data_IF_539449505944
#
_entry.id   IF_539449505944
#
_cell.length_a   1.000
_cell.length_b   1.000
_cell.length_c   1.000
_cell.angle_alpha   90.00
_cell.angle_beta   90.00
_cell.angle_gamma   90.00
#
_symmetry.space_group_name_H-M   'P 1'
#
loop_
_entity.id
_entity.type
_entity.pdbx_description
1 polymer ?
#
# COMPACT_ATOMS: atom_id res chain seq x y z
N UNK A 1 7.85 14.83 -34.33
CA UNK A 1 9.40 14.27 -33.26
C UNK A 1 8.98 13.74 -32.02
N UNK A 2 9.20 12.56 -31.75
CA UNK A 2 8.72 11.92 -30.49
C UNK A 2 9.46 11.73 -29.50
N UNK A 3 9.17 12.42 -28.18
CA UNK A 3 10.26 12.33 -27.05
C UNK A 3 10.91 10.87 -27.19
N UNK A 4 12.11 10.74 -26.69
CA UNK A 4 12.80 9.17 -26.42
C UNK A 4 11.62 9.11 -25.14
N UNK A 5 11.24 7.87 -24.87
CA UNK A 5 11.38 7.50 -23.44
C UNK A 5 12.06 6.98 -22.81
N UNK A 6 12.18 7.87 -21.79
CA UNK A 6 13.07 7.32 -21.13
C UNK A 6 13.23 6.35 -19.81
N UNK A 7 13.70 5.44 -19.95
CA UNK A 7 13.40 4.42 -19.17
C UNK A 7 14.36 4.65 -17.48
N UNK A 8 13.42 4.52 -16.60
CA UNK A 8 14.26 4.58 -15.63
C UNK A 8 14.32 3.10 -14.89
N UNK A 9 15.78 2.78 -14.63
CA UNK A 9 15.94 1.91 -13.48
C UNK A 9 15.25 1.58 -12.61
N UNK A 10 14.28 0.69 -12.32
CA UNK A 10 13.87 0.11 -11.03
C UNK A 10 14.45 -0.88 -10.27
N UNK A 11 14.48 -0.88 -9.11
CA UNK A 11 14.94 -1.87 -7.85
C UNK A 11 13.87 -2.86 -7.31
N UNK A 12 14.03 -3.72 -7.28
CA UNK A 12 12.93 -4.45 -6.16
C UNK A 12 13.42 -5.05 -5.65
N UNK A 13 13.10 -4.68 -4.42
CA UNK A 13 13.62 -5.68 -2.64
C UNK A 13 12.68 -6.35 -2.59
N UNK A 14 12.83 -7.55 -2.08
CA UNK A 14 12.19 -8.74 -1.82
C UNK A 14 12.47 -8.90 0.06
N UNK A 15 11.15 -8.95 0.94
CA UNK A 15 11.64 -9.32 2.22
C UNK A 15 10.73 -10.11 3.09
N UNK A 16 10.99 -11.08 4.05
CA UNK A 16 9.58 -11.70 5.01
C UNK A 16 9.66 -11.09 6.28
N UNK A 17 8.71 -10.43 6.58
CA UNK A 17 8.54 -10.00 8.27
C UNK A 17 7.19 -10.35 8.32
N UNK A 18 6.74 -11.27 9.50
CA UNK A 18 5.48 -11.60 9.66
C UNK A 18 4.69 -10.74 10.41
N UNK A 19 5.30 -9.99 11.09
CA UNK A 19 4.55 -8.47 11.74
C UNK A 19 5.75 -7.40 11.34
N UNK A 20 4.96 -6.29 11.55
CA UNK A 20 5.70 -4.89 10.80
C UNK A 20 6.82 -4.63 12.10
N UNK A 21 7.76 -4.59 11.72
CA UNK A 21 9.63 -4.08 12.14
C UNK A 21 10.33 -3.87 11.59
N UNK A 22 11.45 -3.45 11.64
CA UNK A 22 12.45 -2.85 11.03
C UNK A 22 12.54 -3.11 9.85
N UNK A 23 11.91 -4.07 8.71
CA UNK A 23 12.33 -4.07 7.69
C UNK A 23 11.22 -2.63 6.88
N UNK A 24 9.61 -3.44 7.13
CA UNK A 24 8.78 -2.22 7.29
C UNK A 24 9.12 -0.67 7.98
N UNK A 25 10.16 -0.20 8.85
CA UNK A 25 10.70 0.76 9.50
C UNK A 25 11.67 1.35 8.21
N UNK A 26 12.30 0.56 7.35
CA UNK A 26 13.52 1.34 6.79
C UNK A 26 12.33 1.59 5.72
N UNK A 27 11.14 1.15 5.23
CA UNK A 27 10.42 1.28 4.18
C UNK A 27 9.77 2.47 4.22
N UNK A 28 8.97 2.78 5.64
CA UNK A 28 8.58 3.84 5.86
C UNK A 28 9.80 4.90 5.68
N UNK A 29 11.10 4.92 6.45
CA UNK A 29 12.08 5.90 6.78
C UNK A 29 11.96 6.68 5.06
N UNK A 30 12.33 5.61 3.68
CA UNK A 30 12.65 5.65 2.93
C UNK A 30 11.82 6.21 2.27
N UNK A 31 10.11 6.11 2.16
CA UNK A 31 9.31 6.75 1.24
C UNK A 31 8.33 7.22 1.67
N UNK A 32 7.92 7.46 3.28
CA UNK A 32 7.45 8.61 4.22
C UNK A 32 7.25 10.00 3.68
N UNK A 33 8.59 10.92 3.40
CA UNK A 33 8.56 12.14 2.95
C UNK A 33 8.00 12.17 1.77
N UNK A 34 7.44 10.92 0.54
CA UNK A 34 6.93 11.19 -0.23
C UNK A 34 5.34 11.19 -0.30
N UNK A 35 5.21 10.15 0.69
CA UNK A 35 3.71 10.01 0.91
C UNK A 35 3.20 11.26 1.84
N UNK A 36 4.31 11.40 2.76
CA UNK A 36 3.43 12.65 3.38
C UNK A 36 3.29 13.94 2.35
N UNK A 37 4.09 14.38 1.77
CA UNK A 37 3.61 15.28 0.85
C UNK A 37 2.21 15.06 0.08
N UNK A 38 2.02 13.93 -0.87
CA UNK A 38 1.01 13.40 -1.22
C UNK A 38 0.00 13.67 -0.39
N UNK A 39 0.05 12.96 1.02
CA UNK A 39 -1.21 13.02 1.17
C UNK A 39 -1.21 14.46 2.22
N UNK A 40 -0.76 15.15 2.74
CA UNK A 40 -1.01 16.53 3.06
C UNK A 40 -0.96 17.58 1.25
N UNK A 41 -1.01 17.30 -0.15
CA UNK A 41 -0.81 18.58 -0.89
C UNK A 41 -2.52 19.16 -0.53
N UNK A 42 -3.47 18.91 -0.39
CA UNK A 42 -4.74 19.62 0.08
C UNK A 42 -4.73 20.28 0.78
N UNK A 43 -4.27 20.41 2.07
CA UNK A 43 -3.46 20.59 3.37
C UNK A 43 -4.37 19.45 4.42
N UNK A 44 -3.85 19.52 5.62
CA UNK A 44 -4.33 18.39 6.56
C UNK A 44 -5.96 18.73 7.06
N UNK A 45 -6.20 20.14 6.91
CA UNK A 45 -7.46 19.92 7.40
C UNK A 45 -8.20 19.52 6.38
N UNK A 46 -8.22 19.13 5.28
CA UNK A 46 -9.00 18.28 4.18
C UNK A 46 -9.07 16.65 4.57
N UNK A 47 -8.12 16.18 5.71
CA UNK A 47 -7.93 14.60 5.73
C UNK A 47 -8.58 14.46 6.91
N UNK A 48 -9.41 13.29 7.34
CA UNK A 48 -10.21 12.88 8.27
C UNK A 48 -9.46 13.48 9.58
N UNK A 49 -10.09 13.38 10.77
CA UNK A 49 -9.21 13.54 12.08
C UNK A 49 -8.93 12.10 12.24
N UNK A 50 -7.91 12.13 13.45
CA UNK A 50 -7.20 10.81 13.77
C UNK A 50 -7.96 9.80 14.46
N UNK A 51 -9.55 10.33 15.51
CA UNK A 51 -10.44 9.45 15.68
C UNK A 51 -11.09 8.71 14.73
N UNK A 52 -11.68 9.51 14.26
CA UNK A 52 -12.38 9.20 12.77
C UNK A 52 -11.64 8.11 11.91
N UNK A 53 -10.68 8.62 11.75
CA UNK A 53 -9.57 7.10 10.89
C UNK A 53 -9.66 5.94 11.79
N UNK A 54 -9.52 6.08 13.05
CA UNK A 54 -9.60 5.08 13.95
C UNK A 54 -10.88 4.03 14.04
N UNK A 55 -12.05 5.17 14.48
CA UNK A 55 -13.12 4.96 14.43
C UNK A 55 -13.24 3.82 13.06
N UNK A 56 -12.95 4.02 11.58
CA UNK A 56 -13.38 3.87 10.71
C UNK A 56 -12.61 2.43 10.21
N UNK A 57 -11.54 2.42 11.45
CA UNK A 57 -10.44 1.06 11.04
C UNK A 57 -11.37 0.37 11.86
N UNK A 58 -11.51 0.64 13.27
CA UNK A 58 -12.27 -0.33 14.18
C UNK A 58 -13.67 -0.61 13.93
N UNK A 59 -14.37 -0.05 12.81
CA UNK A 59 -16.01 -0.22 12.24
C UNK A 59 -15.91 -1.49 11.13
N UNK A 60 -14.82 -1.04 10.69
CA UNK A 60 -14.33 -1.68 8.87
C UNK A 60 -13.10 -3.65 8.90
N UNK A 61 -12.24 -3.00 9.60
CA UNK A 61 -11.18 -4.05 9.53
C UNK A 61 -10.76 -4.05 11.17
N UNK A 62 -11.72 -4.24 12.61
CA UNK A 62 -11.09 -4.23 13.59
C UNK A 62 -9.93 -5.59 13.77
N UNK A 63 -10.09 -6.39 13.34
CA UNK A 63 -8.83 -6.98 13.32
C UNK A 63 -7.45 -6.63 12.89
N UNK A 64 -7.33 -5.67 12.12
CA UNK A 64 -6.18 -4.87 11.68
C UNK A 64 -5.74 -3.55 13.03
N UNK A 65 -6.07 -3.49 13.91
CA UNK A 65 -5.98 -2.21 14.94
C UNK A 65 -5.15 -2.79 15.66
N UNK A 66 -4.57 -3.85 16.05
CA UNK A 66 -3.05 -4.03 16.52
C UNK A 66 -1.95 -3.86 15.74
N UNK A 67 -2.14 -4.54 14.27
CA UNK A 67 -1.57 -4.37 13.05
C UNK A 67 -0.88 -2.22 13.15
N UNK A 68 -2.37 -1.61 13.08
CA UNK A 68 -2.24 -0.36 13.01
C UNK A 68 -1.32 0.62 13.95
N UNK A 69 -1.65 0.17 15.12
CA UNK A 69 -1.08 0.55 16.53
C UNK A 69 0.26 0.16 16.34
N UNK A 70 0.52 -0.98 15.91
CA UNK A 70 2.47 -0.90 15.90
C UNK A 70 2.87 -0.29 14.89
N UNK A 71 2.20 -0.16 13.85
CA UNK A 71 2.81 0.35 12.55
C UNK A 71 2.68 2.30 13.49
N UNK A 72 1.72 2.60 13.70
CA UNK A 72 1.58 4.17 14.04
C UNK A 72 2.87 4.20 15.30
N UNK A 73 3.72 3.09 16.13
CA UNK A 73 4.41 3.00 17.13
C UNK A 73 6.00 3.34 16.01
N UNK A 74 6.14 2.47 15.23
CA UNK A 74 7.24 2.24 14.56
C UNK A 74 7.50 3.56 13.35
N UNK A 75 6.71 4.17 13.23
CA UNK A 75 6.52 5.40 12.74
C UNK A 75 6.64 6.76 13.54
N UNK A 76 7.10 6.52 14.70
CA UNK A 76 7.23 7.59 16.27
C UNK A 76 6.38 8.10 15.83
N UNK A 77 5.13 7.71 16.56
CA UNK A 77 3.87 8.32 16.74
C UNK A 77 3.49 9.13 15.86
N UNK A 78 3.36 9.64 14.86
CA UNK A 78 3.38 11.13 13.81
C UNK A 78 2.22 11.10 13.71
N UNK A 79 1.23 11.77 14.17
CA UNK A 79 -0.12 11.75 13.90
C UNK A 79 -0.68 11.69 12.38
N UNK A 80 0.16 12.65 11.42
CA UNK A 80 0.23 12.70 10.13
C UNK A 80 0.55 11.08 10.06
N UNK A 81 1.05 10.56 9.94
CA UNK A 81 1.47 9.07 9.46
C UNK A 81 0.29 7.99 9.96
N UNK A 82 0.03 8.48 11.25
CA UNK A 82 -1.02 7.39 11.80
C UNK A 82 -2.34 7.76 11.14
N UNK A 83 -2.77 9.10 10.72
CA UNK A 83 -3.77 8.73 9.87
C UNK A 83 -3.90 8.52 8.25
N UNK A 84 -2.98 8.55 7.92
CA UNK A 84 -2.43 8.17 6.02
C UNK A 84 -2.53 6.54 6.37
N UNK A 85 -1.66 5.97 7.99
CA UNK A 85 -2.18 4.45 7.53
C UNK A 85 -3.13 4.04 7.94
N UNK A 86 -4.02 4.46 7.92
CA UNK A 86 -5.40 3.65 8.31
C UNK A 86 -6.62 3.29 7.25
N UNK A 87 -5.81 3.95 6.27
CA UNK A 87 -6.14 4.08 4.74
C UNK A 87 -7.58 4.73 4.53
N UNK A 88 -7.89 4.80 5.31
CA UNK A 88 -8.90 6.03 5.25
C UNK A 88 -9.43 7.33 5.21
N UNK A 89 -10.20 8.03 4.20
CA UNK A 89 -10.48 9.19 3.80
C UNK A 89 -8.57 9.67 2.75
N UNK A 90 -7.88 9.06 2.14
CA UNK A 90 -6.95 9.16 1.70
C UNK A 90 -7.29 10.27 0.32
N UNK A 91 -6.24 10.90 0.10
CA UNK A 91 -6.61 11.45 -1.57
C UNK A 91 -7.10 10.56 -2.30
N UNK A 92 -7.35 11.50 -3.42
CA UNK A 92 -8.20 11.00 -4.64
C UNK A 92 -6.75 10.60 -5.38
N UNK A 93 -6.67 9.12 -5.86
CA UNK A 93 -5.59 8.60 -7.08
C UNK A 93 -6.04 9.19 -7.97
N UNK A 94 -5.16 9.69 -9.10
CA UNK A 94 -5.41 10.38 -10.42
C UNK A 94 -4.91 9.25 -11.47
N UNK A 95 -5.09 7.92 -10.87
CA UNK A 95 -4.56 6.87 -12.09
C UNK A 95 -5.48 5.86 -12.86
N UNK A 96 -5.20 5.23 -13.51
CA UNK A 96 -5.84 4.06 -14.30
C UNK A 96 -4.66 3.10 -13.93
N UNK A 97 -4.93 1.54 -13.93
CA UNK A 97 -4.63 0.58 -14.37
C UNK A 97 -5.41 -0.47 -14.93
N UNK A 98 -4.08 -1.34 -16.00
CA UNK A 98 -4.79 -2.25 -16.93
C UNK A 98 -4.74 -3.60 -16.41
N UNK A 99 -5.40 -4.67 -16.27
CA UNK A 99 -5.48 -6.03 -16.26
C UNK A 99 -5.92 -6.71 -17.25
N UNK A 100 -5.09 -7.58 -17.08
CA UNK A 100 -5.83 -8.93 -18.29
C UNK A 100 -5.36 -10.77 -17.17
N UNK A 101 -6.51 -11.35 -17.23
CA UNK A 101 -6.46 -12.58 -16.80
C UNK A 101 -6.48 -13.51 -17.87
N UNK A 102 -5.57 -14.52 -17.98
CA UNK A 102 -5.24 -15.15 -18.79
C UNK A 102 -5.61 -16.37 -18.72
N UNK A 103 -6.78 -17.39 -18.61
CA UNK A 103 -7.39 -18.53 -17.89
C UNK A 103 -6.73 -19.77 -18.28
N UNK A 104 -6.63 -20.44 -17.82
CA UNK A 104 -6.02 -21.94 -18.50
C UNK A 104 -5.70 -22.83 -17.24
N UNK A 105 -4.54 -24.05 -17.63
CA UNK A 105 -4.41 -24.61 -16.42
C UNK A 105 -3.73 -24.06 -15.36
N UNK A 106 -2.52 -22.60 -15.99
CA UNK A 106 -1.85 -21.82 -15.24
C UNK A 106 -2.70 -20.58 -15.38
N UNK A 107 -3.88 -19.98 -14.40
CA UNK A 107 -4.16 -18.80 -14.81
C UNK A 107 -3.17 -18.01 -14.57
N UNK A 108 -2.96 -16.69 -15.40
CA UNK A 108 -2.37 -15.90 -14.97
C UNK A 108 -2.67 -14.30 -15.47
N UNK A 109 -2.59 -13.76 -13.94
CA UNK A 109 -3.23 -11.78 -14.02
C UNK A 109 -1.82 -11.32 -14.65
N UNK A 110 -1.86 -10.38 -15.55
CA UNK A 110 -1.00 -9.44 -15.89
C UNK A 110 -1.40 -8.19 -15.42
N UNK A 111 -0.51 -7.07 -14.88
CA UNK A 111 -0.90 -5.61 -14.94
C UNK A 111 0.18 -5.01 -15.34
N UNK A 112 -1.02 -3.96 -15.56
CA UNK A 112 0.13 -2.48 -16.17
C UNK A 112 -0.37 -1.57 -15.02
N UNK A 113 0.89 -0.93 -13.94
CA UNK A 113 0.81 -0.13 -12.67
C UNK A 113 1.08 1.54 -13.34
N UNK A 114 0.13 1.99 -13.51
CA UNK A 114 0.12 3.14 -13.89
C UNK A 114 0.20 4.33 -12.77
N UNK A 115 1.33 5.02 -12.12
CA UNK A 115 1.19 5.47 -10.83
C UNK A 115 2.72 6.45 -10.76
N UNK A 116 2.93 7.37 -9.94
CA UNK A 116 3.25 8.00 -9.68
C UNK A 116 4.94 7.42 -9.42
N UNK A 117 5.80 7.41 -9.90
CA UNK A 117 6.96 7.03 -9.40
C UNK A 117 7.49 7.47 -8.08
N UNK A 118 7.57 8.23 -7.36
CA UNK A 118 7.88 9.38 -6.37
C UNK A 118 7.04 8.34 -5.10
N UNK A 119 6.00 7.50 -5.40
CA UNK A 119 4.75 6.88 -4.68
C UNK A 119 5.53 5.41 -4.50
N UNK A 120 6.12 4.62 -5.64
CA UNK A 120 6.36 3.21 -5.62
C UNK A 120 7.61 2.80 -5.06
N UNK A 121 7.16 1.89 -4.50
CA UNK A 121 7.55 1.38 -3.20
C UNK A 121 8.88 -0.09 -3.64
N UNK A 122 8.83 -0.48 -4.67
CA UNK A 122 9.42 -1.42 -5.37
C UNK A 122 9.79 -2.62 -4.52
N UNK A 123 8.70 -3.17 -3.72
CA UNK A 123 8.64 -4.07 -2.50
C UNK A 123 7.67 -5.46 -2.81
N UNK A 124 8.45 -6.56 -2.59
CA UNK A 124 7.59 -7.91 -2.27
C UNK A 124 7.70 -8.00 -1.50
N UNK A 125 6.58 -8.23 -0.19
CA UNK A 125 6.98 -8.27 0.77
C UNK A 125 6.12 -10.11 1.03
N UNK A 126 6.51 -10.89 2.29
CA UNK A 126 6.06 -11.99 2.42
C UNK A 126 5.28 -11.91 4.10
N UNK A 127 4.47 -11.27 4.06
CA UNK A 127 3.80 -11.10 5.78
C UNK A 127 2.91 -11.57 6.34
N UNK A 128 2.27 -11.71 7.33
CA UNK A 128 0.93 -12.00 8.25
C UNK A 128 0.95 -10.73 9.07
N UNK A 129 0.38 -9.94 8.88
CA UNK A 129 -0.27 -8.45 9.71
C UNK A 129 -1.30 -8.57 10.34
N UNK A 130 -2.50 -9.61 9.92
CA UNK A 130 -3.64 -10.40 10.72
C UNK A 130 -3.02 -10.83 11.67
N UNK A 131 -2.18 -11.83 11.42
CA UNK A 131 -1.73 -13.03 12.59
C UNK A 131 -2.99 -14.35 11.75
N UNK A 132 -3.14 -14.28 11.06
CA UNK A 132 -4.42 -15.40 10.36
C UNK A 132 -3.69 -16.55 9.45
N UNK A 133 -3.32 -14.91 7.43
CA UNK A 133 -2.74 -16.24 6.63
C UNK A 133 -1.53 -15.16 6.36
N UNK A 134 -0.22 -16.26 5.95
CA UNK A 134 0.59 -15.62 5.16
C UNK A 134 0.11 -14.97 3.80
N UNK A 135 0.90 -13.88 3.77
CA UNK A 135 0.65 -13.25 2.25
C UNK A 135 1.70 -13.06 1.31
N UNK A 136 1.83 -13.47 0.22
CA UNK A 136 3.01 -12.91 -0.98
C UNK A 136 2.41 -11.58 -1.61
N UNK A 137 2.65 -10.71 -1.73
CA UNK A 137 2.34 -9.55 -2.81
C UNK A 137 3.30 -8.22 -2.98
N UNK A 138 2.99 -7.58 -3.49
CA UNK A 138 3.60 -6.03 -4.04
C UNK A 138 3.00 -5.03 -3.15
N UNK A 139 4.05 -4.80 -1.81
CA UNK A 139 3.63 -3.75 -1.48
C UNK A 139 3.30 -2.48 -1.87
N UNK A 140 2.10 -1.51 -1.45
CA UNK A 140 1.63 -0.22 -1.69
C UNK A 140 0.89 0.81 -0.14
N UNK A 141 1.17 1.68 -0.49
CA UNK A 141 0.40 2.24 1.02
C UNK A 141 1.15 2.24 1.92
N UNK A 142 3.12 1.68 1.78
CA UNK A 142 3.36 1.20 3.22
C UNK A 142 2.99 -0.44 3.89
N UNK A 143 1.43 -0.87 3.79
CA UNK A 143 1.49 -1.86 4.41
C UNK A 143 -0.32 -2.82 3.71
N UNK A 144 -0.03 -1.85 2.49
CA UNK A 144 -1.60 -2.29 1.75
C UNK A 144 -0.43 -3.38 0.67
N UNK A 145 -1.86 -3.77 -0.19
CA UNK A 145 -0.89 -4.77 -1.30
C UNK A 145 -1.87 -4.65 -2.15
N UNK A 146 -0.97 -4.37 -3.16
CA UNK A 146 -1.69 -3.63 -4.81
C UNK A 146 -2.22 -5.17 -5.39
N UNK A 147 -0.91 -6.21 -5.39
CA UNK A 147 -1.27 -7.38 -6.27
C UNK A 147 -0.29 -8.50 -4.79
N UNK A 148 -1.57 -9.71 -4.28
CA UNK A 148 -0.85 -10.65 -3.53
C UNK A 148 -1.77 -11.82 -4.10
N UNK A 149 -1.05 -13.25 -3.44
CA UNK A 149 -0.97 -14.49 -2.67
C UNK A 149 -1.33 -15.04 -1.48
N UNK A 150 -2.19 -15.12 -0.75
CA UNK A 150 -2.16 -15.90 0.51
C UNK A 150 -1.60 -17.41 0.23
N UNK A 151 -1.26 -18.13 1.27
CA UNK A 151 -0.71 -19.36 1.64
C UNK A 151 -2.09 -20.61 0.67
N UNK A 152 -3.33 -20.76 0.98
CA UNK A 152 -4.30 -21.02 0.49
C UNK A 152 -4.54 -20.73 -0.66
N UNK A 153 -4.04 -20.37 -1.77
CA UNK A 153 -3.99 -20.02 -3.22
C UNK A 153 -4.78 -18.94 -3.59
N UNK A 154 -5.43 -18.22 -2.74
CA UNK A 154 -6.23 -17.00 -2.91
C UNK A 154 -5.48 -15.75 -3.67
N UNK A 155 -5.63 -15.47 -4.85
CA UNK A 155 -4.93 -14.28 -5.46
C UNK A 155 -5.89 -13.09 -5.20
N UNK A 156 -5.48 -12.26 -5.39
CA UNK A 156 -6.27 -10.47 -5.27
C UNK A 156 -5.48 -9.60 -6.28
N UNK A 157 -5.79 -8.40 -6.72
CA UNK A 157 -4.88 -7.87 -7.73
C UNK A 157 -6.46 -6.57 -7.69
N UNK A 158 -5.66 -5.14 -6.87
CA UNK A 158 -6.84 -4.07 -6.91
C UNK A 158 -6.40 -3.00 -8.01
N UNK A 159 -7.45 -2.75 -8.49
CA UNK A 159 -7.49 -1.84 -9.67
C UNK A 159 -8.57 -0.89 -9.34
N UNK A 160 -8.29 0.27 -9.93
CA UNK A 160 -9.26 1.15 -9.74
C UNK A 160 -10.33 1.13 -10.46
N UNK A 161 -11.78 1.23 -9.91
CA UNK A 161 -12.51 1.58 -11.51
C UNK A 161 -13.76 2.24 -10.83
N UNK A 162 -13.19 3.22 -9.91
CA UNK A 162 -14.09 4.15 -9.43
C UNK A 162 -14.59 5.43 -10.58
N UNK A 163 -15.88 6.16 -10.84
CA UNK A 163 -16.27 7.14 -11.33
C UNK A 163 -15.00 8.55 -11.26
N UNK A 164 -14.69 9.11 -11.83
CA UNK A 164 -13.96 10.75 -12.24
C UNK A 164 -15.16 11.37 -10.73
#
# INVERSE_FOLDING_TARGET
MSTPLTQLPLTLHAYRELTPGPRWQALYDATWPAYRRWYTREGLASRPALDECRRALARHLPELIPTWERLCHLAGDDPVAARMLSMWGLPAFAVGCSQVLIPGAQPTLIRNYDYDQALFEGVIASTDYSGRRRVLGTSDMLWGLLDGMNEDGLAVSLTFGGRP
#
